data_IF_783298132093
#
_entry.id   IF_783298132093
#
_cell.length_a   1.000
_cell.length_b   1.000
_cell.length_c   1.000
_cell.angle_alpha   90.00
_cell.angle_beta   90.00
_cell.angle_gamma   90.00
#
_symmetry.space_group_name_H-M   'P 1'
#
loop_
_entity.id
_entity.type
_entity.pdbx_description
1 polymer ?
#
# COMPACT_ATOMS: atom_id res chain seq x y z
N UNK A 1 10.33 -26.06 6.60
CA UNK A 1 10.69 -25.18 6.31
C UNK A 1 9.48 -25.27 5.70
N UNK A 2 8.72 -23.77 5.30
CA UNK A 2 7.17 -23.04 4.42
C UNK A 2 7.63 -22.67 3.20
N UNK A 3 6.94 -23.74 2.32
CA UNK A 3 6.60 -23.88 0.75
C UNK A 3 6.57 -22.52 0.18
N UNK A 4 5.34 -21.19 0.95
CA UNK A 4 5.18 -20.54 0.77
C UNK A 4 5.48 -18.96 1.00
N UNK A 5 6.96 -19.29 1.30
CA UNK A 5 7.72 -18.39 2.03
C UNK A 5 9.36 -18.71 1.47
N UNK A 6 9.61 -19.50 0.29
CA UNK A 6 10.68 -19.63 -0.10
C UNK A 6 11.44 -18.63 -0.83
N UNK A 7 11.08 -17.63 -1.59
CA UNK A 7 11.68 -16.60 -2.74
C UNK A 7 10.42 -14.77 -2.03
N UNK A 8 11.59 -14.03 -2.69
CA UNK A 8 11.42 -13.11 -2.51
C UNK A 8 10.97 -12.37 -0.85
N UNK A 9 9.70 -11.58 -0.63
CA UNK A 9 9.78 -10.61 0.46
C UNK A 9 8.52 -11.65 1.40
N UNK A 10 8.82 -12.33 1.75
CA UNK A 10 7.20 -12.94 2.59
C UNK A 10 6.86 -12.36 3.32
N UNK A 11 5.63 -12.35 3.20
CA UNK A 11 5.16 -11.82 4.61
C UNK A 11 4.82 -13.02 5.77
N UNK A 12 5.03 -12.43 6.97
CA UNK A 12 5.40 -13.53 8.65
C UNK A 12 3.57 -14.59 8.17
N UNK A 13 2.96 -13.77 8.04
CA UNK A 13 1.84 -14.49 8.11
C UNK A 13 1.17 -16.10 7.17
N UNK A 14 2.54 -15.45 6.28
CA UNK A 14 2.11 -16.53 4.83
C UNK A 14 2.21 -17.98 5.35
N UNK A 15 3.65 -18.50 6.49
CA UNK A 15 4.10 -19.55 7.05
C UNK A 15 3.10 -19.59 8.21
N UNK A 16 1.78 -19.24 8.87
CA UNK A 16 0.99 -19.59 9.48
C UNK A 16 0.16 -20.11 8.57
N UNK A 17 -0.59 -19.49 7.23
CA UNK A 17 -1.68 -20.03 6.71
C UNK A 17 -1.46 -21.05 6.61
N UNK A 18 -0.06 -21.62 5.97
CA UNK A 18 0.54 -22.83 5.43
C UNK A 18 0.24 -23.79 6.36
N UNK A 19 0.77 -23.33 7.51
CA UNK A 19 0.76 -24.50 8.87
C UNK A 19 -0.63 -24.44 9.22
N UNK A 20 -1.49 -23.72 9.23
CA UNK A 20 -2.83 -23.86 9.36
C UNK A 20 -3.59 -24.77 8.85
N UNK A 21 -3.83 -24.80 7.48
CA UNK A 21 -4.08 -25.61 6.33
C UNK A 21 -3.55 -26.76 6.54
N UNK A 22 -2.48 -26.77 6.72
CA UNK A 22 -1.60 -28.80 7.11
C UNK A 22 -2.02 -29.25 8.20
N UNK A 23 -2.80 -28.37 8.71
CA UNK A 23 -2.96 -28.84 10.63
C UNK A 23 -4.48 -28.91 10.64
N UNK A 24 -5.54 -28.96 9.26
CA UNK A 24 -6.77 -29.24 9.41
C UNK A 24 -6.85 -30.46 8.84
N UNK A 25 -7.70 -31.28 9.27
CA UNK A 25 -8.67 -32.42 9.44
C UNK A 25 -9.77 -32.30 8.08
N UNK A 26 -9.67 -33.50 7.71
CA UNK A 26 -10.83 -33.96 6.71
C UNK A 26 -12.23 -33.11 6.93
N UNK A 27 -12.73 -32.43 6.10
CA UNK A 27 -13.84 -31.13 6.54
C UNK A 27 -13.66 -29.88 7.43
N UNK A 28 -12.32 -29.69 7.81
CA UNK A 28 -11.68 -28.75 8.75
C UNK A 28 -11.78 -27.37 7.95
N UNK A 29 -12.22 -26.40 8.85
CA UNK A 29 -12.68 -24.89 8.53
C UNK A 29 -11.49 -24.06 8.85
N UNK A 30 -10.99 -23.19 7.97
CA UNK A 30 -9.87 -22.31 8.34
C UNK A 30 -10.68 -21.03 8.19
N UNK A 31 -10.51 -20.13 9.19
CA UNK A 31 -10.79 -18.68 9.06
C UNK A 31 -10.00 -17.69 9.20
N UNK A 32 -9.58 -16.68 8.00
CA UNK A 32 -8.15 -15.84 8.94
C UNK A 32 -8.68 -14.51 8.16
N UNK A 33 -8.63 -13.45 9.21
CA UNK A 33 -8.48 -11.47 9.02
C UNK A 33 -6.96 -11.63 8.56
N UNK A 34 -6.60 -11.10 7.23
CA UNK A 34 -5.17 -11.22 6.54
C UNK A 34 -5.34 -9.54 5.69
N UNK A 35 -4.15 -9.25 6.08
CA UNK A 35 -4.32 -8.12 4.68
C UNK A 35 -4.78 -8.42 2.92
N UNK A 36 -5.36 -7.88 2.92
CA UNK A 36 -5.94 -7.40 1.30
C UNK A 36 -4.80 -7.77 0.34
N UNK A 37 -3.69 -7.46 0.44
CA UNK A 37 -2.52 -7.53 -0.68
C UNK A 37 -2.27 -8.84 -1.19
N UNK A 38 -2.83 -10.13 0.24
CA UNK A 38 -2.56 -11.39 -0.15
C UNK A 38 -3.19 -11.85 -1.73
N UNK A 39 -3.86 -10.90 -2.27
CA UNK A 39 -4.56 -11.02 -3.68
C UNK A 39 -3.72 -10.18 -4.96
N UNK A 40 -2.62 -9.31 -4.35
CA UNK A 40 -2.06 -8.82 -5.57
C UNK A 40 -0.69 -8.64 -5.30
N UNK A 41 -0.08 -8.89 -4.32
CA UNK A 41 1.12 -8.80 -3.88
C UNK A 41 1.92 -9.99 -4.41
N UNK A 42 3.30 -9.17 -5.46
CA UNK A 42 3.86 -10.62 -5.85
C UNK A 42 4.50 -11.37 -5.33
N UNK A 43 4.50 -11.24 -4.12
CA UNK A 43 5.60 -12.23 -3.33
C UNK A 43 4.08 -13.28 -2.27
N UNK A 44 3.19 -13.15 -2.72
CA UNK A 44 2.00 -13.55 -1.79
C UNK A 44 1.58 -14.91 -3.06
N UNK A 45 2.55 -14.67 -4.13
CA UNK A 45 1.86 -15.57 -5.22
C UNK A 45 1.59 -17.73 -4.73
N UNK A 46 3.28 -18.15 -4.41
CA UNK A 46 3.14 -19.22 -3.77
C UNK A 46 2.31 -19.41 -3.05
N UNK A 47 1.65 -18.49 -1.99
CA UNK A 47 0.63 -18.52 -0.76
C UNK A 47 -0.98 -18.55 -1.46
N UNK A 48 -1.26 -17.78 -2.94
CA UNK A 48 -2.77 -18.01 -3.33
C UNK A 48 -2.78 -19.18 -4.06
N UNK A 49 -1.46 -19.85 -4.72
CA UNK A 49 -1.45 -21.37 -5.49
C UNK A 49 -1.59 -22.30 -4.68
N UNK A 50 -1.22 -22.39 -3.28
CA UNK A 50 -1.11 -22.97 -2.04
C UNK A 50 -2.70 -23.06 -1.54
N UNK A 51 -3.09 -21.49 -1.70
CA UNK A 51 -4.62 -21.84 -0.75
C UNK A 51 -6.27 -21.72 -1.86
N UNK A 52 -5.51 -21.80 -3.19
CA UNK A 52 -6.48 -21.48 -3.97
C UNK A 52 -7.41 -22.78 -4.49
N UNK A 53 -7.07 -24.36 -4.25
CA UNK A 53 -8.06 -25.03 -4.11
C UNK A 53 -9.11 -25.35 -2.91
N UNK A 54 -8.33 -25.00 -1.67
CA UNK A 54 -8.99 -24.90 -0.35
C UNK A 54 -10.26 -23.64 -0.26
N UNK A 55 -9.95 -22.24 -0.75
CA UNK A 55 -10.39 -21.17 -0.54
C UNK A 55 -11.91 -21.24 -0.62
N UNK A 56 -12.80 -21.16 -0.02
CA UNK A 56 -13.69 -21.03 -0.75
C UNK A 56 -14.98 -19.74 -0.49
N UNK A 57 -14.65 -18.81 0.56
CA UNK A 57 -15.49 -17.98 0.64
C UNK A 57 -14.13 -16.35 1.33
N UNK A 58 -14.37 -15.58 0.06
CA UNK A 58 -13.82 -13.87 0.54
C UNK A 58 -14.52 -12.95 0.99
N UNK A 59 -14.15 -12.45 2.00
CA UNK A 59 -14.92 -11.22 2.61
C UNK A 59 -13.94 -9.55 2.15
N UNK A 60 -14.48 -9.23 1.66
CA UNK A 60 -13.66 -7.79 0.97
C UNK A 60 -14.35 -6.66 2.18
N UNK A 61 -13.89 -5.96 2.78
CA UNK A 61 -14.37 -5.20 3.52
C UNK A 61 -13.33 -3.65 2.65
N UNK A 62 -13.49 -3.43 1.67
CA UNK A 62 -12.62 -2.26 0.83
C UNK A 62 -13.76 -1.12 0.97
N UNK A 63 -13.45 0.00 1.57
CA UNK A 63 -14.01 1.24 1.87
C UNK A 63 -14.68 1.10 3.67
N UNK A 64 -14.97 -0.06 4.05
CA UNK A 64 -14.73 -0.10 5.37
C UNK A 64 -13.68 0.13 6.40
N UNK A 65 -13.56 1.11 7.53
CA UNK A 65 -12.60 1.00 8.22
C UNK A 65 -12.28 0.42 9.61
N UNK A 66 -11.91 -1.03 9.01
CA UNK A 66 -12.23 -2.18 10.49
C UNK A 66 -11.65 -1.56 11.90
N UNK A 67 -10.20 -0.87 11.78
CA UNK A 67 -9.59 -1.03 12.85
C UNK A 67 -9.44 1.21 12.77
N UNK A 68 -9.44 1.37 13.98
CA UNK A 68 -9.00 3.04 14.15
C UNK A 68 -7.41 3.36 14.60
N UNK A 69 -6.80 4.08 13.78
CA UNK A 69 -5.56 4.33 13.04
C UNK A 69 -4.60 3.67 12.23
N UNK A 70 -5.21 2.18 12.14
CA UNK A 70 -4.62 1.84 11.21
C UNK A 70 -5.49 1.46 9.55
N UNK A 71 -4.09 1.58 8.73
CA UNK A 71 -4.07 2.14 7.22
C UNK A 71 -4.36 0.40 6.28
N UNK A 72 -4.17 -0.25 7.07
CA UNK A 72 -3.89 -1.91 6.16
C UNK A 72 -5.52 -1.61 5.89
N UNK A 73 -5.80 -2.32 4.82
CA UNK A 73 -6.92 -2.72 3.91
C UNK A 73 -6.75 -4.26 4.14
N UNK A 74 -8.00 -4.71 4.79
CA UNK A 74 -7.87 -6.46 5.52
C UNK A 74 -9.28 -7.46 4.69
N UNK A 75 -8.92 -8.52 4.91
CA UNK A 75 -9.95 -9.20 4.05
C UNK A 75 -9.81 -10.43 4.88
N UNK A 76 -11.36 -11.23 5.26
CA UNK A 76 -11.61 -12.88 5.81
C UNK A 76 -11.28 -13.81 4.40
N UNK A 77 -10.52 -14.53 4.92
CA UNK A 77 -10.25 -15.67 4.02
C UNK A 77 -11.28 -16.72 4.71
N UNK A 78 -12.05 -17.64 3.90
CA UNK A 78 -12.26 -19.40 4.49
C UNK A 78 -11.69 -20.06 3.68
N UNK A 79 -11.02 -21.21 4.10
CA UNK A 79 -10.69 -22.14 3.68
C UNK A 79 -11.00 -23.68 4.03
N UNK A 80 -11.36 -24.50 3.48
CA UNK A 80 -12.01 -25.76 3.41
C UNK A 80 -11.45 -26.92 3.44
N UNK A 81 -10.88 -27.68 4.35
CA UNK A 81 -10.18 -28.87 3.86
C UNK A 81 -11.04 -30.07 2.92
N UNK A 82 -10.61 -30.76 2.30
CA UNK A 82 -11.48 -31.91 1.94
C UNK A 82 -12.59 -31.28 0.47
N UNK A 83 -12.96 -30.30 0.17
CA UNK A 83 -13.63 -29.72 -0.65
C UNK A 83 -13.20 -28.73 -1.72
N UNK A 84 -13.39 -29.47 -2.82
CA UNK A 84 -12.94 -28.28 -4.35
C UNK A 84 -13.76 -27.84 -5.15
N UNK A 85 -14.36 -26.60 -4.75
CA UNK A 85 -14.77 -25.97 -5.46
C UNK A 85 -14.17 -25.34 -6.44
N UNK A 86 -14.69 -25.16 -7.56
CA UNK A 86 -14.45 -24.05 -9.05
C UNK A 86 -14.45 -22.82 -8.86
N UNK A 87 -15.17 -22.07 -7.87
CA UNK A 87 -15.55 -21.00 -7.19
C UNK A 87 -15.37 -20.86 -6.18
N UNK A 88 -15.26 -19.41 -6.01
CA UNK A 88 -14.99 -18.73 -4.49
C UNK A 88 -16.40 -17.75 -4.57
N UNK A 89 -16.98 -17.82 -3.16
CA UNK A 89 -18.02 -17.01 -3.10
C UNK A 89 -17.08 -15.63 -2.53
N UNK A 90 -17.55 -14.24 -3.23
CA UNK A 90 -16.67 -12.80 -3.04
C UNK A 90 -17.97 -12.28 -2.37
N UNK A 91 -18.11 -12.01 -0.99
CA UNK A 91 -18.80 -11.01 -0.42
C UNK A 91 -18.10 -9.38 -0.39
N UNK A 92 -18.89 -8.53 -0.89
CA UNK A 92 -18.67 -7.44 -0.74
C UNK A 92 -19.44 -6.31 0.47
N UNK A 93 -18.88 -6.43 2.04
CA UNK A 93 -19.40 -6.01 3.48
C UNK A 93 -20.01 -4.70 3.14
N UNK A 94 -19.08 -3.71 2.16
CA UNK A 94 -19.45 -2.21 1.98
C UNK A 94 -21.07 -2.33 1.88
N UNK A 95 -21.58 -3.21 0.95
CA UNK A 95 -23.55 -3.06 0.78
C UNK A 95 -24.08 -4.37 0.53
N UNK A 96 -23.33 -5.53 1.19
CA UNK A 96 -23.62 -6.91 1.20
C UNK A 96 -24.22 -7.39 0.24
N UNK A 97 -23.46 -7.42 -1.08
CA UNK A 97 -23.20 -8.16 -2.52
C UNK A 97 -22.71 -9.12 -2.50
N UNK A 98 -23.09 -10.83 -2.93
CA UNK A 98 -22.24 -12.14 -3.26
C UNK A 98 -22.39 -12.02 -4.62
N UNK A 99 -20.99 -12.19 -4.64
CA UNK A 99 -20.43 -12.36 -6.54
C UNK A 99 -19.85 -14.24 -6.37
N UNK A 100 -20.05 -14.57 -7.55
CA UNK A 100 -19.62 -16.13 -7.64
C UNK A 100 -18.29 -16.05 -8.90
N UNK A 101 -17.28 -15.92 -8.44
CA UNK A 101 -15.73 -15.83 -8.78
C UNK A 101 -15.23 -17.14 -9.34
N UNK A 102 -15.25 -17.27 -10.65
CA UNK A 102 -14.76 -19.14 -11.10
C UNK A 102 -13.02 -18.93 -10.84
N UNK A 103 -12.29 -19.70 -10.21
CA UNK A 103 -11.13 -19.81 -10.25
C UNK A 103 -10.13 -20.24 -11.56
N UNK A 104 -11.08 -20.67 -12.02
CA UNK A 104 -9.97 -20.24 -13.40
C UNK A 104 -9.64 -18.77 -14.21
N UNK A 105 -10.22 -18.13 -13.73
CA UNK A 105 -10.05 -16.55 -13.59
C UNK A 105 -9.02 -15.85 -13.28
N UNK A 106 -8.69 -16.88 -12.21
CA UNK A 106 -7.70 -16.32 -10.49
C UNK A 106 -6.26 -16.83 -11.44
N UNK A 107 -5.36 -15.49 -11.90
CA UNK A 107 -4.19 -16.38 -12.29
C UNK A 107 -3.14 -15.37 -11.65
N UNK A 108 -1.89 -15.04 -11.34
CA UNK A 108 -0.74 -13.95 -11.10
C UNK A 108 -1.60 -12.93 -9.66
N UNK A 109 -2.39 -12.41 -10.12
CA UNK A 109 -3.48 -11.48 -9.23
C UNK A 109 -4.82 -11.83 -9.31
N UNK A 110 -5.61 -11.65 -8.51
CA UNK A 110 -7.37 -12.26 -7.95
C UNK A 110 -7.61 -10.70 -8.18
N UNK A 111 -8.10 -10.57 -9.22
CA UNK A 111 -9.32 -9.44 -9.43
C UNK A 111 -10.60 -10.54 -8.91
N UNK A 112 -11.57 -9.98 -8.11
CA UNK A 112 -12.38 -9.97 -7.55
C UNK A 112 -13.68 -9.36 -8.82
N UNK A 113 -13.47 -8.38 -9.13
CA UNK A 113 -14.30 -7.36 -10.25
C UNK A 113 -13.46 -7.85 -11.50
N UNK A 114 -14.68 -7.48 -12.41
CA UNK A 114 -14.38 -7.40 -13.82
C UNK A 114 -14.24 -6.19 -14.11
N UNK A 115 -12.76 -6.40 -14.54
CA UNK A 115 -12.45 -5.48 -15.47
C UNK A 115 -12.57 -4.75 -16.88
N UNK A 116 -13.87 -3.88 -16.92
CA UNK A 116 -13.87 -3.44 -18.13
C UNK A 116 -12.72 -2.69 -18.75
N UNK A 117 -11.92 -3.41 -19.63
CA UNK A 117 -10.95 -2.89 -20.39
C UNK A 117 -11.24 -1.77 -22.00
N UNK A 118 -12.54 -1.13 -21.61
CA UNK A 118 -13.72 -0.13 -22.02
C UNK A 118 -12.37 1.27 -21.77
N UNK A 119 -11.68 1.62 -22.47
CA UNK A 119 -10.91 3.24 -22.38
C UNK A 119 -9.38 3.23 -22.66
N UNK A 120 -9.50 4.47 -22.46
CA UNK A 120 -7.07 4.79 -22.25
C UNK A 120 -6.89 4.63 -21.52
N UNK A 121 -5.83 3.85 -20.87
CA UNK A 121 -4.98 3.83 -19.76
C UNK A 121 -4.83 5.14 -19.37
N UNK A 122 -4.64 5.48 -18.11
CA UNK A 122 -4.16 6.61 -17.75
C UNK A 122 -2.67 6.76 -17.77
N UNK A 123 -1.99 5.82 -17.94
CA UNK A 123 -0.13 5.88 -18.36
C UNK A 123 0.06 6.05 -19.30
N UNK A 124 -0.92 6.41 -20.83
CA UNK A 124 -1.30 6.46 -21.98
C UNK A 124 -0.75 7.86 -22.04
N UNK A 125 -1.43 8.47 -21.39
CA UNK A 125 -1.59 10.15 -21.28
C UNK A 125 -0.47 10.95 -19.47
N UNK A 126 -0.09 9.91 -19.12
CA UNK A 126 0.32 10.61 -17.81
C UNK A 126 1.31 9.87 -17.19
N UNK A 127 2.48 10.10 -16.41
CA UNK A 127 3.29 9.63 -16.33
C UNK A 127 3.69 9.64 -14.36
N UNK A 128 3.33 8.33 -13.95
CA UNK A 128 3.54 8.90 -12.86
C UNK A 128 4.87 8.44 -11.97
N UNK A 129 4.70 9.12 -11.16
CA UNK A 129 6.41 9.41 -10.79
C UNK A 129 6.15 9.06 -8.72
N UNK A 130 6.84 8.51 -8.44
CA UNK A 130 7.02 8.37 -7.33
C UNK A 130 7.15 9.76 -5.98
N UNK A 131 6.81 10.23 -5.04
CA UNK A 131 6.91 10.97 -4.17
C UNK A 131 8.46 10.76 -3.82
N UNK A 132 9.13 12.36 -3.37
CA UNK A 132 10.26 12.24 -2.55
C UNK A 132 10.65 11.78 -1.26
N UNK A 133 10.89 11.03 -1.34
CA UNK A 133 11.82 10.05 -0.19
C UNK A 133 12.33 10.91 0.88
N UNK A 134 12.87 11.33 1.79
CA UNK A 134 13.23 12.05 2.30
C UNK A 134 14.41 11.16 3.44
N UNK A 135 13.80 9.67 3.70
CA UNK A 135 14.76 9.14 4.65
C UNK A 135 14.79 9.72 6.00
N UNK A 136 15.13 10.79 6.12
CA UNK A 136 14.79 11.32 7.30
C UNK A 136 13.63 12.43 7.60
N UNK A 137 12.60 12.46 8.20
CA UNK A 137 11.75 13.91 7.76
C UNK A 137 12.02 14.88 9.02
N UNK A 138 12.78 14.40 9.86
CA UNK A 138 12.96 15.32 10.59
C UNK A 138 14.27 16.15 10.13
N UNK A 139 14.84 15.90 9.46
CA UNK A 139 15.93 16.40 9.24
C UNK A 139 15.40 17.67 8.01
N UNK A 140 14.74 17.19 7.12
CA UNK A 140 14.59 17.39 5.68
C UNK A 140 13.10 18.33 5.69
N UNK A 141 11.97 18.02 6.49
CA UNK A 141 10.67 18.21 6.31
C UNK A 141 10.63 19.98 7.80
N UNK A 142 10.32 20.76 7.22
CA UNK A 142 10.15 21.93 7.57
C UNK A 142 8.33 22.27 8.49
N UNK A 143 7.98 21.92 9.36
CA UNK A 143 6.98 22.42 9.84
C UNK A 143 6.56 23.43 10.53
N UNK A 144 7.37 24.04 11.71
CA UNK A 144 7.05 24.86 12.68
C UNK A 144 8.25 25.76 12.04
N UNK A 145 8.04 27.30 11.70
CA UNK A 145 9.25 28.16 11.54
C UNK A 145 8.45 29.48 11.55
N UNK A 146 9.48 30.27 12.14
CA UNK A 146 9.17 32.08 11.13
C UNK A 146 10.25 32.32 10.39
N UNK A 147 9.95 33.47 10.21
CA UNK A 147 10.56 33.64 8.34
C UNK A 147 10.47 35.23 8.16
N UNK A 148 11.87 35.54 7.84
CA UNK A 148 11.62 37.07 7.20
C UNK A 148 11.91 36.96 5.93
N UNK A 149 12.33 38.40 4.63
CA UNK A 149 12.26 38.45 3.90
C UNK A 149 13.02 36.88 2.42
N UNK A 150 14.00 36.61 3.41
CA UNK A 150 15.02 35.91 3.02
C UNK A 150 15.32 34.55 3.78
N UNK A 151 15.06 34.20 4.81
CA UNK A 151 15.46 33.36 5.44
C UNK A 151 14.25 32.76 6.41
N UNK A 152 14.49 31.05 6.66
CA UNK A 152 13.19 30.49 7.61
C UNK A 152 14.04 30.21 8.59
N UNK A 153 13.71 30.69 9.83
CA UNK A 153 13.80 30.05 11.21
C UNK A 153 13.20 28.95 11.78
N UNK A 154 14.32 28.10 12.23
CA UNK A 154 13.66 26.69 12.21
C UNK A 154 14.41 26.54 14.27
N UNK A 155 13.67 27.12 15.50
CA UNK A 155 14.64 27.32 16.39
C UNK A 155 15.92 28.40 16.05
N UNK A 156 17.13 27.77 16.52
CA UNK A 156 18.35 28.61 16.57
C UNK A 156 18.63 28.44 14.96
N UNK A 157 18.05 27.62 14.48
CA UNK A 157 19.27 27.21 12.93
C UNK A 157 18.32 28.31 11.97
N UNK A 158 18.86 28.99 11.50
CA UNK A 158 19.03 30.25 9.97
C UNK A 158 19.28 29.45 8.49
N UNK A 159 18.02 29.37 7.77
CA UNK A 159 17.93 28.39 6.36
C UNK A 159 17.57 29.29 5.38
N UNK A 160 18.06 29.43 4.48
CA UNK A 160 17.87 29.89 2.48
C UNK A 160 16.33 29.83 2.56
N UNK A 161 15.58 30.56 2.39
CA UNK A 161 14.45 30.35 1.23
C UNK A 161 14.70 29.66 -0.26
N UNK A 162 15.74 30.33 -0.62
CA UNK A 162 15.92 29.54 -1.91
C UNK A 162 16.10 28.08 -1.97
N UNK A 163 16.52 27.47 -1.25
CA UNK A 163 16.88 25.96 -0.98
C UNK A 163 15.30 25.13 -0.59
N UNK A 164 14.44 26.03 -0.48
CA UNK A 164 13.54 25.34 0.24
C UNK A 164 11.93 25.09 -0.80
N UNK A 165 11.28 23.97 -1.13
CA UNK A 165 10.14 24.10 -1.40
C UNK A 165 9.04 23.20 -1.03
N UNK A 166 7.87 24.10 -1.28
CA UNK A 166 6.60 23.72 -0.62
C UNK A 166 6.37 21.94 -0.87
N UNK A 167 5.94 21.50 0.81
CA UNK A 167 5.88 20.18 0.62
C UNK A 167 4.35 19.54 1.11
N UNK A 168 4.00 18.54 0.56
CA UNK A 168 2.37 18.06 0.34
C UNK A 168 3.01 16.68 0.61
N UNK A 169 2.02 16.11 1.92
CA UNK A 169 1.97 14.69 1.69
C UNK A 169 0.28 14.33 2.38
N UNK A 170 -0.04 12.92 2.20
CA UNK A 170 -1.48 12.48 2.47
C UNK A 170 -1.90 12.91 4.23
N UNK A 171 -0.88 12.54 4.75
CA UNK A 171 -0.84 13.00 6.21
C UNK A 171 -1.00 14.21 6.35
N UNK A 172 0.12 15.38 5.98
CA UNK A 172 -0.13 17.04 6.00
C UNK A 172 -1.67 17.51 5.28
N UNK A 173 -1.96 16.71 4.56
CA UNK A 173 -3.55 17.56 4.21
C UNK A 173 -4.43 17.30 5.09
N UNK A 174 -4.68 15.58 5.68
CA UNK A 174 -5.40 15.52 6.72
C UNK A 174 -5.45 16.06 7.75
N UNK A 175 -4.02 17.14 8.28
CA UNK A 175 -3.97 17.94 9.44
C UNK A 175 -4.01 19.35 9.05
N UNK A 176 -4.70 19.38 8.24
CA UNK A 176 -4.64 20.99 7.58
C UNK A 176 -6.28 21.96 8.76
N UNK A 177 -6.57 21.34 9.33
CA UNK A 177 -7.37 21.59 10.20
C UNK A 177 -6.64 22.17 11.52
N UNK A 178 -5.87 21.60 11.78
CA UNK A 178 -4.68 22.00 12.92
C UNK A 178 -3.35 22.97 12.69
N UNK A 179 -2.95 23.03 11.88
CA UNK A 179 -1.48 23.52 11.42
C UNK A 179 -1.74 25.10 10.69
N UNK A 180 -1.49 25.85 10.95
CA UNK A 180 -1.55 27.27 10.21
C UNK A 180 -1.34 27.78 8.87
N UNK A 181 0.22 26.72 8.69
CA UNK A 181 1.43 27.16 7.62
C UNK A 181 1.45 25.88 7.30
N UNK A 182 1.93 26.52 5.62
CA UNK A 182 2.15 25.18 5.03
C UNK A 182 3.79 24.35 5.35
N UNK A 183 3.78 23.29 5.35
CA UNK A 183 4.97 22.56 5.36
C UNK A 183 6.42 22.73 4.47
N UNK A 184 7.52 22.94 4.33
CA UNK A 184 8.47 22.99 3.17
C UNK A 184 9.15 21.48 3.41
N UNK A 185 10.15 21.77 2.68
CA UNK A 185 11.15 20.42 2.33
C UNK A 185 12.68 21.13 2.22
N UNK A 186 13.46 20.57 2.37
CA UNK A 186 15.03 21.20 1.78
C UNK A 186 15.08 20.50 0.91
N UNK A 187 15.03 21.01 -0.11
CA UNK A 187 15.82 20.86 -1.35
C UNK A 187 16.85 21.59 -2.25
N UNK A 188 18.17 20.53 -1.93
CA UNK A 188 19.29 21.37 -2.51
C UNK A 188 19.65 21.03 -3.48
N UNK A 189 18.99 20.95 -4.32
CA UNK A 189 18.88 21.02 -5.84
C UNK A 189 18.69 21.99 -6.62
N UNK A 190 19.35 22.41 -7.83
CA UNK A 190 19.02 23.27 -8.64
C UNK A 190 17.86 22.18 -9.81
N UNK A 191 16.99 23.12 -9.94
CA UNK A 191 16.00 22.38 -11.56
C UNK A 191 16.69 23.26 -12.47
N UNK A 192 16.94 21.74 -14.00
CA UNK A 192 17.74 22.09 -15.01
C UNK A 192 16.62 21.27 -16.31
N UNK A 193 16.87 21.91 -17.16
CA UNK A 193 16.10 20.81 -18.48
C UNK A 193 16.64 19.35 -18.43
N UNK A 194 17.46 18.62 -17.68
CA UNK A 194 17.70 17.26 -17.77
C UNK A 194 17.33 16.92 -16.02
N UNK A 195 16.97 17.66 -15.33
CA UNK A 195 16.59 17.06 -14.06
C UNK A 195 16.88 18.11 -12.90
N UNK A 196 17.45 17.89 -12.03
CA UNK A 196 18.30 18.47 -11.52
C UNK A 196 19.82 18.23 -10.90
N UNK A 197 20.71 19.65 -10.56
CA UNK A 197 21.72 19.68 -10.29
C UNK A 197 22.23 19.46 -8.45
N UNK A 198 22.90 19.13 -8.22
CA UNK A 198 23.19 19.35 -6.69
C UNK A 198 24.00 20.84 -6.57
N UNK A 199 23.82 21.42 -5.53
CA UNK A 199 24.98 22.59 -5.45
C UNK A 199 26.01 22.05 -4.87
N UNK A 200 27.17 22.99 -5.36
CA UNK A 200 28.41 23.12 -4.69
C UNK A 200 28.55 23.17 -3.94
N UNK A 201 29.90 23.24 -3.20
CA UNK A 201 30.34 23.85 -1.47
C UNK A 201 30.21 25.13 -1.82
N UNK A 202 31.40 25.56 -2.90
CA UNK A 202 31.08 27.24 -3.34
C UNK A 202 30.24 27.99 -3.69
N UNK A 203 28.65 26.93 -3.72
CA UNK A 203 27.76 27.87 -3.74
C UNK A 203 26.61 28.09 -2.88
N UNK A 204 27.45 27.83 -1.56
CA UNK A 204 27.05 28.32 -0.03
C UNK A 204 27.57 29.34 0.58
#
# INVERSE_FOLDING_TARGET
KFSTCKEGRCDYYYAFVEKSINSLNENGKLVYLIPFSIFRNKYAQALRDYIKDTITDVYDFTGIQLFSGVVISSTIILCQAGIKRNSINYHKEINGELEVVKKDTLNDKWFFVQKTNKGERFGDFFSVHNGVATLLNEAFLICDYIEDNEYIYVGDMKIEKEILRPAVSTKTMKRKSVKKRDEKIIFPYKLCSKGYIKYEQKEF
#
